data_IF_113982647310
#
_entry.id   IF_113982647310
#
_cell.length_a   1.000
_cell.length_b   1.000
_cell.length_c   1.000
_cell.angle_alpha   90.00
_cell.angle_beta   90.00
_cell.angle_gamma   90.00
#
_symmetry.space_group_name_H-M   'P 1'
#
loop_
_entity.id
_entity.type
_entity.pdbx_description
1 polymer ?
#
# COMPACT_ATOMS: atom_id res chain seq x y z
N UNK A 1 -22.45 -8.02 -24.78
CA UNK A 1 -20.83 -7.64 -23.86
C UNK A 1 -21.68 -7.81 -22.63
N UNK A 2 -21.42 -8.89 -21.69
CA UNK A 2 -21.31 -9.12 -20.27
C UNK A 2 -20.65 -7.68 -19.04
N UNK A 3 -21.81 -7.53 -18.86
CA UNK A 3 -21.01 -6.34 -17.79
C UNK A 3 -20.40 -7.18 -16.42
N UNK A 4 -19.47 -6.35 -17.02
CA UNK A 4 -17.95 -7.22 -15.67
C UNK A 4 -18.59 -7.02 -14.45
N UNK A 5 -19.01 -7.60 -13.64
CA UNK A 5 -18.91 -7.18 -11.92
C UNK A 5 -17.90 -6.27 -11.32
N UNK A 6 -17.75 -5.16 -11.03
CA UNK A 6 -16.49 -4.98 -11.25
C UNK A 6 -16.49 -4.29 -9.67
N UNK A 7 -17.43 -4.81 -8.64
CA UNK A 7 -18.12 -4.76 -7.26
C UNK A 7 -16.83 -5.95 -6.57
N UNK A 8 -16.44 -5.13 -5.53
CA UNK A 8 -15.20 -6.19 -4.59
C UNK A 8 -15.59 -5.59 -3.22
N UNK A 9 -15.91 -6.69 -2.33
CA UNK A 9 -16.03 -6.50 -0.97
C UNK A 9 -14.85 -6.80 -0.34
N UNK A 10 -14.42 -5.91 0.60
CA UNK A 10 -13.27 -5.44 1.56
C UNK A 10 -13.54 -6.24 2.48
N UNK A 11 -13.11 -7.14 3.64
CA UNK A 11 -13.74 -6.79 4.74
C UNK A 11 -12.62 -6.23 5.95
N UNK A 12 -13.48 -5.40 6.17
CA UNK A 12 -12.45 -3.99 7.13
C UNK A 12 -13.16 -3.47 8.32
N UNK A 13 -12.43 -2.72 9.12
CA UNK A 13 -13.24 -2.47 10.63
C UNK A 13 -13.52 -1.25 10.29
N UNK A 14 -14.79 -0.82 10.87
CA UNK A 14 -15.75 -1.22 11.99
C UNK A 14 -16.50 -2.56 10.96
N UNK A 15 -16.37 -2.25 10.20
CA UNK A 15 -17.18 -2.90 8.87
C UNK A 15 -16.45 -3.38 7.55
N UNK A 16 -17.34 -4.30 6.59
CA UNK A 16 -17.03 -4.45 5.36
C UNK A 16 -17.01 -3.03 4.58
N UNK A 17 -16.17 -2.81 3.84
CA UNK A 17 -16.54 -1.95 2.34
C UNK A 17 -16.85 -2.26 1.13
N UNK A 18 -17.51 -1.80 0.14
CA UNK A 18 -17.55 -2.38 -0.97
C UNK A 18 -16.87 -1.46 -1.80
N UNK A 19 -16.54 -1.60 -2.99
CA UNK A 19 -15.45 -0.70 -3.89
C UNK A 19 -15.88 -1.10 -4.82
N UNK A 20 -15.95 -0.27 -6.20
CA UNK A 20 -16.11 -0.80 -7.55
C UNK A 20 -14.49 0.06 -8.14
N UNK A 21 -13.93 -1.99 -8.67
CA UNK A 21 -12.66 -1.75 -8.82
C UNK A 21 -12.08 -0.67 -10.19
N UNK A 22 -13.12 -0.48 -11.25
CA UNK A 22 -12.96 0.83 -12.28
C UNK A 22 -13.23 1.75 -11.72
N UNK A 23 -13.42 2.43 -10.97
CA UNK A 23 -13.69 3.72 -10.13
C UNK A 23 -12.21 3.96 -8.91
N UNK A 24 -11.90 3.18 -8.47
CA UNK A 24 -10.58 3.07 -7.69
C UNK A 24 -9.15 2.98 -7.78
N UNK A 25 -8.41 3.18 -7.04
CA UNK A 25 -6.71 3.43 -6.96
C UNK A 25 -6.02 3.36 -5.86
N UNK A 26 -5.05 2.64 -6.50
CA UNK A 26 -4.34 2.11 -5.24
C UNK A 26 -3.40 3.26 -5.41
N UNK A 27 -2.86 4.21 -3.94
CA UNK A 27 -1.83 5.62 -3.92
C UNK A 27 -1.20 5.05 -2.62
N UNK A 28 0.37 4.71 -3.25
CA UNK A 28 1.57 4.58 -2.99
C UNK A 28 2.04 6.08 -2.00
N UNK A 29 2.38 6.23 -0.91
CA UNK A 29 2.66 7.54 -0.65
C UNK A 29 3.79 7.62 0.36
N UNK A 30 5.12 7.96 -0.84
CA UNK A 30 6.09 8.12 0.24
C UNK A 30 6.93 6.96 0.57
N UNK A 31 6.77 6.03 -0.58
CA UNK A 31 7.67 4.81 -0.45
C UNK A 31 9.16 5.31 -1.04
N UNK A 32 9.86 6.15 -0.62
CA UNK A 32 11.15 6.65 -0.77
C UNK A 32 12.43 6.05 -0.14
N UNK A 33 13.30 6.19 -0.32
CA UNK A 33 15.01 5.68 -0.19
C UNK A 33 15.58 6.21 1.04
N UNK A 34 14.94 7.76 0.94
CA UNK A 34 15.32 8.73 2.31
C UNK A 34 14.98 8.08 3.41
N UNK A 35 13.47 7.84 3.57
CA UNK A 35 12.77 7.32 4.53
C UNK A 35 13.57 5.81 5.30
N UNK A 36 13.23 4.84 3.71
CA UNK A 36 13.33 3.27 4.04
C UNK A 36 14.71 2.74 3.82
N UNK A 37 15.71 3.65 3.52
CA UNK A 37 16.96 2.99 3.01
C UNK A 37 17.67 2.88 3.82
N UNK A 38 18.70 1.98 3.98
CA UNK A 38 20.16 2.04 4.88
C UNK A 38 20.98 3.36 4.19
N UNK A 39 21.62 4.68 5.18
CA UNK A 39 22.12 5.70 4.25
C UNK A 39 20.73 5.97 3.65
N UNK A 40 19.80 6.05 3.91
CA UNK A 40 18.84 7.25 3.60
C UNK A 40 18.98 8.64 5.00
N UNK A 41 18.02 9.45 4.55
CA UNK A 41 17.96 10.41 5.62
C UNK A 41 17.43 10.32 6.90
N UNK A 42 16.44 9.53 7.29
CA UNK A 42 16.14 8.84 8.70
C UNK A 42 16.97 7.99 9.33
N UNK A 43 17.59 6.98 8.41
CA UNK A 43 18.70 6.28 9.15
C UNK A 43 19.78 7.00 9.49
N UNK A 44 20.06 7.68 8.84
CA UNK A 44 21.43 9.14 9.06
C UNK A 44 21.15 10.16 10.04
N UNK A 45 19.95 10.12 10.45
CA UNK A 45 19.42 10.77 11.62
C UNK A 45 19.23 10.13 12.86
N UNK A 46 19.43 9.09 12.78
CA UNK A 46 19.41 7.85 13.87
C UNK A 46 17.60 6.88 14.17
N UNK A 47 16.99 7.19 13.14
CA UNK A 47 15.88 7.04 13.45
C UNK A 47 15.78 5.29 13.13
N UNK A 48 14.95 4.65 13.93
CA UNK A 48 14.69 3.39 13.27
C UNK A 48 13.79 3.14 11.92
N UNK A 49 14.28 2.32 11.35
CA UNK A 49 13.82 2.07 10.24
C UNK A 49 12.96 1.25 9.70
N UNK A 50 13.13 0.02 10.91
CA UNK A 50 12.60 -1.28 10.70
C UNK A 50 11.00 -1.42 10.06
N UNK A 51 10.25 -0.14 10.98
CA UNK A 51 8.69 -0.55 10.45
C UNK A 51 8.18 -0.13 9.47
N UNK A 52 9.14 0.95 8.35
CA UNK A 52 8.99 1.15 6.82
C UNK A 52 8.94 0.19 6.18
N UNK A 53 10.62 -0.55 6.65
CA UNK A 53 11.28 -1.78 5.96
C UNK A 53 10.14 -3.06 5.76
N UNK A 54 9.41 -3.24 6.86
CA UNK A 54 8.57 -4.42 7.22
C UNK A 54 7.16 -3.92 6.21
N UNK A 55 6.68 -2.48 5.39
CA UNK A 55 5.76 -2.36 4.93
C UNK A 55 5.99 -2.88 3.72
N UNK A 56 7.58 -2.89 3.05
CA UNK A 56 7.95 -2.93 1.43
C UNK A 56 7.53 -4.20 0.99
N UNK A 57 7.32 -5.48 1.96
CA UNK A 57 6.88 -6.82 1.04
C UNK A 57 5.28 -6.52 0.89
N UNK A 58 4.51 -6.11 2.10
CA UNK A 58 2.85 -5.94 1.90
C UNK A 58 2.48 -4.58 0.88
N UNK A 59 3.38 -3.95 0.88
CA UNK A 59 2.72 -2.46 -0.09
C UNK A 59 3.14 -3.18 -1.80
N UNK A 60 4.46 -4.28 -1.95
CA UNK A 60 4.65 -4.81 -3.04
C UNK A 60 3.44 -5.31 -3.62
N UNK A 61 2.52 -6.56 -2.60
CA UNK A 61 1.82 -7.25 -3.13
C UNK A 61 0.64 -6.58 -3.38
N UNK A 62 0.60 -5.69 -2.52
CA UNK A 62 -1.43 -5.12 -3.03
C UNK A 62 -0.78 -4.56 -4.54
N UNK A 63 0.70 -3.88 -4.74
CA UNK A 63 0.46 -2.96 -6.02
C UNK A 63 0.41 -4.13 -7.31
N UNK A 64 0.78 -5.64 -6.83
CA UNK A 64 0.98 -6.10 -7.57
C UNK A 64 -1.05 -6.97 -8.14
N UNK A 65 -1.56 -6.59 -7.03
CA UNK A 65 -2.99 -6.85 -7.16
C UNK A 65 -3.91 -6.14 -7.76
N UNK A 66 -3.42 -4.39 -8.04
CA UNK A 66 -3.84 -4.00 -8.44
C UNK A 66 -3.78 -3.54 -9.69
#
# INVERSE_FOLDING_TARGET
MASMNTKAVIEAKPEPTTIDLARTAVVVVDMQNDFGAEGGMFHRAGVDISSIRQAIVPTARVLAAA
#
